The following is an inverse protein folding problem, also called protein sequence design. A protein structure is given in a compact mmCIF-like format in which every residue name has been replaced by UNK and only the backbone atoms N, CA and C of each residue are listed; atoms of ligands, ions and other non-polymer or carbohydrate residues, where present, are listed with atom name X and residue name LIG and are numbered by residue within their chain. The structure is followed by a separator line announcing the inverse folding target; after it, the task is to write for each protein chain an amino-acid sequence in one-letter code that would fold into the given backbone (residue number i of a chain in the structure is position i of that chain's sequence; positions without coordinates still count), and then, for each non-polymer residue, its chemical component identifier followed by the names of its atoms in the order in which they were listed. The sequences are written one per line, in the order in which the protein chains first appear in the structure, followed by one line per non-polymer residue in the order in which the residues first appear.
data_IF_026758609292
#
_entry.id   IF_026758609292
#
_cell.length_a   1.000
_cell.length_b   1.000
_cell.length_c   1.000
_cell.angle_alpha   90.00
_cell.angle_beta   90.00
_cell.angle_gamma   90.00
#
_symmetry.space_group_name_H-M   'P 1'
#
loop_
_entity.id
_entity.type
_entity.pdbx_description
1 polymer ?
#
# COMPACT_ATOMS: atom_id res chain seq x y z
N UNK A 1 67.73 43.17 31.55
CA UNK A 1 67.00 41.99 31.28
C UNK A 1 65.61 41.70 31.73
N UNK A 2 64.77 41.79 30.21
CA UNK A 2 63.70 42.14 30.55
C UNK A 2 63.23 40.67 29.22
N UNK A 3 62.50 39.65 29.98
CA UNK A 3 62.02 38.49 29.56
C UNK A 3 60.62 38.42 28.84
N UNK A 4 60.74 38.56 27.77
CA UNK A 4 59.05 38.76 26.84
C UNK A 4 58.56 37.22 27.05
N UNK A 5 57.40 36.37 27.91
CA UNK A 5 56.56 35.54 28.07
C UNK A 5 55.84 35.82 26.22
N UNK A 6 56.22 34.57 25.27
CA UNK A 6 54.95 34.59 24.43
C UNK A 6 53.69 33.45 24.59
N UNK A 7 52.71 34.32 24.93
CA UNK A 7 51.39 33.03 25.17
C UNK A 7 50.95 32.39 23.62
N UNK A 8 51.16 31.28 23.51
CA UNK A 8 50.29 30.26 22.45
C UNK A 8 49.48 30.28 22.64
N UNK A 9 47.62 30.77 22.08
CA UNK A 9 46.68 30.27 22.12
C UNK A 9 46.62 29.10 21.26
N UNK A 10 45.89 28.18 21.91
CA UNK A 10 45.90 27.03 21.06
C UNK A 10 44.51 26.95 20.54
N UNK A 11 43.78 27.44 19.11
CA UNK A 11 42.28 27.28 19.25
C UNK A 11 41.67 25.92 18.30
N UNK A 12 41.29 24.90 19.17
CA UNK A 12 40.98 23.78 19.40
C UNK A 12 39.61 24.14 18.74
N UNK A 13 39.84 24.00 17.41
CA UNK A 13 38.52 24.17 16.22
C UNK A 13 37.34 22.84 16.36
N UNK A 14 36.39 23.09 17.00
CA UNK A 14 35.55 21.43 17.10
C UNK A 14 34.43 21.51 15.87
N UNK A 15 35.23 20.60 14.68
CA UNK A 15 34.90 20.15 13.43
C UNK A 15 33.21 19.32 13.60
N UNK A 16 32.45 20.03 13.83
CA UNK A 16 30.94 19.08 14.05
C UNK A 16 30.55 18.48 12.58
N UNK A 17 30.83 17.15 12.46
CA UNK A 17 30.09 16.81 10.97
C UNK A 17 28.87 17.63 10.50
N UNK A 18 29.17 17.99 9.46
CA UNK A 18 27.50 18.91 8.96
C UNK A 18 26.98 17.26 8.18
N UNK A 19 25.82 16.34 9.45
CA UNK A 19 25.38 15.53 8.41
C UNK A 19 24.20 16.13 7.28
N UNK A 20 24.64 15.92 6.18
CA UNK A 20 23.55 16.55 5.12
C UNK A 20 22.17 15.32 5.00
N UNK A 21 21.10 15.65 5.77
CA UNK A 21 19.64 14.77 5.04
C UNK A 21 19.73 15.17 3.81
N UNK A 22 20.02 14.28 3.49
CA UNK A 22 19.37 14.05 1.75
C UNK A 22 18.29 14.00 1.65
N UNK A 23 17.09 15.07 1.33
CA UNK A 23 16.19 14.74 1.04
C UNK A 23 16.04 13.71 0.14
N UNK A 24 15.27 13.10 0.24
CA UNK A 24 15.13 12.20 -0.83
C UNK A 24 13.80 12.38 -1.05
N UNK A 25 13.97 13.35 -2.59
CA UNK A 25 12.75 13.67 -3.29
C UNK A 25 11.52 12.65 -3.17
N UNK A 26 10.40 13.04 -3.48
CA UNK A 26 9.58 12.32 -3.26
C UNK A 26 9.53 11.23 -4.92
N UNK A 27 9.81 9.79 -5.01
CA UNK A 27 10.02 8.84 -5.85
C UNK A 27 8.47 8.54 -6.93
N UNK A 28 8.29 8.78 -8.27
CA UNK A 28 7.21 8.58 -8.45
C UNK A 28 7.12 7.87 -9.59
N UNK A 29 6.37 6.80 -9.84
CA UNK A 29 6.79 5.38 -11.03
C UNK A 29 5.31 5.36 -11.47
N UNK A 30 4.90 5.89 -12.71
CA UNK A 30 3.68 5.83 -13.56
C UNK A 30 3.97 4.44 -14.53
N UNK A 31 2.87 3.62 -14.65
CA UNK A 31 2.73 2.51 -16.02
C UNK A 31 1.71 2.29 -16.19
N UNK A 32 1.42 2.06 -17.57
CA UNK A 32 0.20 2.05 -18.61
C UNK A 32 0.21 0.53 -18.87
N UNK A 33 -1.19 0.15 -18.44
CA UNK A 33 -1.72 -1.25 -19.92
C UNK A 33 -2.05 -0.37 -20.69
N UNK A 34 -2.36 -1.65 -21.87
CA UNK A 34 -1.45 -2.70 -22.02
C UNK A 34 -0.31 -2.82 -22.52
N UNK A 35 0.39 -1.33 -22.34
CA UNK A 35 1.64 -1.50 -23.30
C UNK A 35 2.41 -2.38 -21.91
N UNK A 36 1.98 -2.31 -20.46
CA UNK A 36 2.92 -2.73 -19.35
C UNK A 36 1.87 -3.96 -18.83
N UNK A 37 2.11 -5.14 -18.63
CA UNK A 37 1.57 -5.95 -17.57
C UNK A 37 1.68 -5.14 -15.95
N UNK A 38 0.48 -4.33 -15.45
CA UNK A 38 0.26 -4.00 -14.50
C UNK A 38 -0.03 -4.97 -13.43
N UNK A 39 0.33 -6.28 -13.56
CA UNK A 39 -0.16 -6.94 -12.63
C UNK A 39 1.12 -7.63 -12.06
N UNK A 40 2.37 -7.45 -12.91
CA UNK A 40 3.56 -8.01 -12.56
C UNK A 40 4.56 -6.39 -11.80
N UNK A 41 3.69 -5.45 -11.93
CA UNK A 41 4.10 -4.46 -11.07
C UNK A 41 3.48 -4.48 -9.62
N UNK A 42 2.10 -5.04 -9.36
CA UNK A 42 1.61 -5.17 -8.23
C UNK A 42 1.74 -6.41 -7.25
N UNK A 43 2.39 -7.55 -7.81
CA UNK A 43 2.85 -8.77 -7.84
C UNK A 43 4.32 -8.34 -7.00
N UNK A 44 5.05 -7.33 -7.68
CA UNK A 44 6.38 -7.26 -7.00
C UNK A 44 6.10 -6.13 -5.75
N UNK A 45 5.38 -4.94 -5.86
CA UNK A 45 5.37 -4.56 -4.71
C UNK A 45 4.84 -5.21 -3.88
N UNK A 46 3.74 -5.84 -4.03
CA UNK A 46 3.23 -6.68 -2.64
C UNK A 46 3.92 -7.65 -2.37
N UNK A 47 4.89 -8.55 -3.07
CA UNK A 47 6.25 -9.46 -2.56
C UNK A 47 7.54 -8.69 -1.54
N UNK A 48 7.20 -7.40 -2.02
CA UNK A 48 8.29 -6.32 -1.13
C UNK A 48 7.78 -6.26 0.42
N UNK A 49 6.59 -6.39 0.73
CA UNK A 49 5.80 -6.01 1.89
C UNK A 49 6.53 -7.18 3.44
N UNK A 50 6.89 -6.14 4.23
CA UNK A 50 7.49 -7.01 5.27
C UNK A 50 6.72 -6.50 6.55
N UNK A 51 5.94 -5.55 6.64
CA UNK A 51 5.00 -5.87 8.15
C UNK A 51 3.80 -5.42 7.80
N UNK A 52 3.11 -4.23 6.34
CA UNK A 52 1.87 -3.94 6.24
C UNK A 52 1.46 -3.88 4.89
N UNK A 53 0.03 -4.58 5.07
CA UNK A 53 -0.46 -3.85 3.91
C UNK A 53 -1.84 -2.97 3.66
N UNK A 54 -2.57 -2.36 3.22
CA UNK A 54 -3.56 -1.30 3.74
C UNK A 54 -4.06 -1.48 2.19
N UNK A 55 -5.45 -2.15 1.64
CA UNK A 55 -5.64 -2.07 0.49
C UNK A 55 -7.18 -1.64 0.62
N UNK A 56 -7.75 -0.60 -0.61
CA UNK A 56 -8.61 -0.30 -0.71
C UNK A 56 -8.76 -0.86 -2.42
N UNK A 57 -9.93 -1.93 -2.34
CA UNK A 57 -10.14 -2.71 -3.62
C UNK A 57 -11.39 -2.79 -4.16
N UNK A 58 -11.82 -1.64 -5.00
CA UNK A 58 -13.34 -1.45 -5.59
C UNK A 58 -13.55 -2.84 -6.44
N UNK A 59 -12.51 -3.62 -6.96
CA UNK A 59 -12.89 -5.43 -7.44
C UNK A 59 -11.32 -6.03 -7.25
N UNK A 60 -11.38 -6.86 -6.58
CA UNK A 60 -10.23 -7.91 -6.28
C UNK A 60 -10.80 -9.19 -7.02
N UNK A 61 -10.42 -9.60 -8.06
CA UNK A 61 -10.98 -10.84 -9.01
C UNK A 61 -9.60 -11.52 -9.85
N UNK A 62 -8.34 -10.77 -9.36
CA UNK A 62 -6.84 -11.72 -9.84
C UNK A 62 -6.16 -12.42 -9.57
N UNK A 63 -5.86 -13.51 -9.43
CA UNK A 63 -5.76 -14.76 -9.18
C UNK A 63 -4.40 -14.40 -8.37
N UNK A 64 -3.65 -13.74 -9.30
CA UNK A 64 -1.81 -13.49 -9.00
C UNK A 64 -1.79 -12.34 -7.71
N UNK A 65 -2.98 -11.33 -7.48
CA UNK A 65 -2.40 -10.60 -6.90
C UNK A 65 -3.40 -11.16 -5.54
N UNK A 66 -4.20 -12.00 -5.49
CA UNK A 66 -4.68 -12.76 -4.27
C UNK A 66 -3.57 -13.90 -3.64
N UNK A 67 -3.19 -14.46 -4.41
CA UNK A 67 -1.82 -15.27 -4.30
C UNK A 67 -0.98 -14.31 -3.89
N UNK A 68 -0.41 -12.93 -4.01
CA UNK A 68 0.51 -12.18 -3.93
C UNK A 68 0.45 -12.28 -2.39
N UNK A 69 -1.09 -11.40 -2.24
CA UNK A 69 -1.16 -11.00 -1.08
C UNK A 69 -1.65 -12.02 0.06
N UNK A 70 -1.81 -13.76 0.08
CA UNK A 70 -1.65 -14.60 0.48
C UNK A 70 -0.01 -15.00 0.74
N UNK A 71 0.49 -14.86 0.32
CA UNK A 71 2.34 -14.93 0.52
C UNK A 71 2.59 -14.05 1.07
N UNK A 72 2.36 -12.84 1.01
CA UNK A 72 2.52 -11.99 2.17
C UNK A 72 2.17 -11.70 3.86
N UNK A 73 0.67 -12.54 3.43
CA UNK A 73 0.18 -13.01 5.00
C UNK A 73 1.14 -14.15 6.01
N UNK A 74 1.47 -15.44 4.56
CA UNK A 74 2.28 -16.41 5.64
C UNK A 74 3.24 -15.95 5.73
N UNK A 75 3.98 -14.46 5.07
CA UNK A 75 4.94 -14.21 5.86
C UNK A 75 5.12 -13.29 6.97
N UNK A 76 4.12 -13.13 7.96
CA UNK A 76 3.61 -12.32 8.72
C UNK A 76 3.21 -10.76 8.77
N UNK A 77 2.82 -10.65 7.07
CA UNK A 77 2.53 -9.30 7.09
C UNK A 77 0.80 -8.88 7.19
N UNK A 78 0.84 -7.80 7.96
CA UNK A 78 -0.48 -7.59 8.68
C UNK A 78 -1.76 -6.81 7.47
N UNK A 79 -2.10 -7.42 7.00
CA UNK A 79 -3.31 -7.13 5.64
C UNK A 79 -4.42 -6.73 6.20
N UNK A 80 -4.66 -5.41 5.83
CA UNK A 80 -6.15 -4.91 6.35
C UNK A 80 -6.74 -4.58 4.51
N UNK A 81 -7.64 -5.40 4.19
CA UNK A 81 -8.78 -5.13 2.53
C UNK A 81 -10.19 -4.04 3.06
N UNK A 82 -10.65 -3.38 2.32
CA UNK A 82 -11.53 -2.91 2.23
C UNK A 82 -11.90 -2.94 0.75
N UNK A 83 -13.14 -3.69 0.80
CA UNK A 83 -14.34 -3.76 -0.45
C UNK A 83 -15.46 -3.06 -0.92
N UNK A 84 -15.29 -3.35 -1.84
CA UNK A 84 -17.38 -2.42 -2.59
C UNK A 84 -17.93 -3.81 -1.89
N UNK A 85 -18.87 -3.23 -1.76
CA UNK A 85 -20.01 -4.54 -1.55
C UNK A 85 -20.62 -4.99 -2.57
N UNK A 86 -20.97 -4.39 -4.12
CA UNK A 86 -21.03 -5.00 -5.30
C UNK A 86 -20.64 -6.08 -5.80
N UNK A 87 -19.46 -5.28 -6.06
CA UNK A 87 -18.18 -5.79 -6.45
C UNK A 87 -17.84 -7.13 -5.58
N UNK A 88 -17.56 -7.27 -4.70
CA UNK A 88 -17.86 -8.34 -3.50
C UNK A 88 -18.36 -9.65 -3.69
N UNK A 89 -19.98 -8.80 -3.98
CA UNK A 89 -20.98 -10.02 -4.22
C UNK A 89 -21.41 -10.37 -5.39
N UNK A 90 -20.65 -9.75 -6.67
CA UNK A 90 -20.33 -10.55 -7.55
C UNK A 90 -19.50 -11.28 -8.19
N UNK A 91 -17.56 -10.75 -7.48
CA UNK A 91 -16.71 -11.77 -7.77
C UNK A 91 -16.03 -12.01 -6.90
N UNK A 92 -16.66 -11.83 -5.43
CA UNK A 92 -16.20 -12.71 -4.13
C UNK A 92 -15.96 -14.01 -3.45
N UNK A 93 -15.52 -14.42 -2.56
CA UNK A 93 -14.95 -15.66 -1.87
C UNK A 93 -15.62 -17.05 -2.67
N UNK A 94 -16.80 -16.64 -3.13
CA UNK A 94 -17.76 -17.83 -3.64
C UNK A 94 -17.46 -18.36 -4.93
N UNK A 95 -16.82 -17.61 -5.29
CA UNK A 95 -16.39 -18.30 -6.77
C UNK A 95 -14.89 -19.48 -6.96
N UNK A 96 -14.10 -18.93 -6.55
CA UNK A 96 -13.08 -19.91 -6.53
C UNK A 96 -12.54 -20.16 -5.67
N UNK A 97 -12.67 -20.09 -4.40
CA UNK A 97 -11.60 -20.77 -3.01
C UNK A 97 -10.57 -19.65 -2.51
N UNK A 98 -9.51 -18.94 -3.34
CA UNK A 98 -8.62 -18.13 -3.46
C UNK A 98 -8.65 -17.21 -2.51
N UNK A 99 -9.81 -15.99 -2.74
CA UNK A 99 -10.17 -14.98 -2.28
C UNK A 99 -10.57 -15.34 -0.38
N UNK A 100 -11.39 -16.45 -0.20
CA UNK A 100 -12.14 -17.20 0.56
C UNK A 100 -10.56 -17.68 1.18
N UNK A 101 -9.84 -18.57 0.60
CA UNK A 101 -8.80 -18.63 1.59
C UNK A 101 -7.59 -17.67 2.11
N UNK A 102 -7.53 -16.47 1.31
CA UNK A 102 -6.97 -15.43 1.67
C UNK A 102 -7.75 -14.33 3.18
N UNK A 103 -9.19 -14.41 2.80
CA UNK A 103 -9.56 -13.65 3.96
C UNK A 103 -10.08 -14.94 5.29
N UNK A 104 -9.82 -15.53 5.01
CA UNK A 104 -9.66 -16.55 6.27
C UNK A 104 -7.87 -16.73 7.28
N UNK A 105 -7.15 -15.92 6.74
CA UNK A 105 -5.89 -16.19 7.06
C UNK A 105 -6.02 -15.06 8.69
N UNK A 106 -5.36 -15.54 9.38
CA UNK A 106 -4.98 -15.10 10.52
C UNK A 106 -4.89 -13.70 10.50
N UNK A 107 -3.39 -13.30 9.47
CA UNK A 107 -3.04 -11.90 9.35
C UNK A 107 -3.70 -10.88 8.67
N UNK A 108 -5.41 -11.61 8.02
CA UNK A 108 -6.11 -10.97 6.95
C UNK A 108 -6.87 -9.99 7.54
N UNK A 109 -7.09 -8.93 7.86
CA UNK A 109 -8.54 -8.24 8.10
C UNK A 109 -9.40 -8.28 6.67
N UNK A 110 -10.93 -8.47 6.76
CA UNK A 110 -11.58 -7.54 5.70
C UNK A 110 -12.81 -6.91 5.71
N UNK A 111 -12.81 -5.61 5.57
CA UNK A 111 -14.61 -5.42 5.70
C UNK A 111 -15.08 -5.02 4.33
N UNK A 112 -16.12 -5.33 4.52
CA UNK A 112 -16.68 -4.80 3.10
C UNK A 112 -17.59 -3.35 3.56
N UNK A 113 -17.59 -2.71 2.35
CA UNK A 113 -18.48 -1.31 2.37
C UNK A 113 -19.94 -1.72 2.54
N UNK A 114 -21.14 -1.10 4.21
CA UNK A 114 -22.40 -0.84 4.00
C UNK A 114 -22.78 -0.68 3.23
N UNK A 115 -23.60 0.15 3.12
CA UNK A 115 -24.63 0.55 1.99
C UNK A 115 -24.24 2.33 1.71
N UNK A 116 -24.69 2.68 0.40
CA UNK A 116 -24.69 4.32 0.11
C UNK A 116 -24.11 3.88 -1.80
N UNK A 117 -23.14 4.86 -1.74
CA UNK A 117 -22.17 4.78 -2.70
C UNK A 117 -20.89 4.09 -2.91
N UNK A 118 -20.34 3.85 -4.36
CA UNK A 118 -19.79 2.78 -4.35
C UNK A 118 -18.40 3.10 -4.09
N UNK A 119 -18.11 2.05 -3.14
CA UNK A 119 -16.12 2.55 -2.86
C UNK A 119 -15.37 1.99 -3.74
N UNK A 120 -14.46 2.84 -4.88
CA UNK A 120 -14.25 3.08 -5.81
C UNK A 120 -12.91 2.96 -5.99
N UNK A 121 -12.22 2.97 -4.92
CA UNK A 121 -10.61 2.99 -4.87
C UNK A 121 -10.12 1.73 -5.09
N UNK A 122 -8.64 2.10 -6.05
CA UNK A 122 -7.72 1.31 -6.41
C UNK A 122 -6.62 1.48 -6.02
N UNK A 123 -6.49 1.34 -4.95
CA UNK A 123 -5.47 1.70 -4.36
C UNK A 123 -4.98 0.35 -2.89
N UNK A 124 -3.49 0.74 -2.59
CA UNK A 124 -3.04 -0.47 -1.30
C UNK A 124 -1.89 0.43 -1.04
N UNK A 125 -1.46 1.06 0.32
CA UNK A 125 -0.19 1.17 0.89
C UNK A 125 0.61 0.06 1.33
N UNK A 126 1.99 -0.04 1.14
CA UNK A 126 2.98 -0.90 1.46
C UNK A 126 3.65 -0.43 2.74
N UNK A 127 3.67 -1.19 3.88
CA UNK A 127 4.73 -0.53 4.82
C UNK A 127 4.79 0.79 5.67
N UNK A 128 3.48 1.31 5.20
CA UNK A 128 3.70 3.25 5.39
C UNK A 128 4.67 3.71 4.56
N UNK A 129 5.23 3.33 3.54
CA UNK A 129 6.15 4.29 2.68
C UNK A 129 5.73 3.95 1.14
N UNK A 130 5.25 2.96 0.62
CA UNK A 130 4.47 3.05 -0.97
C UNK A 130 3.40 3.16 -1.09
N UNK A 131 2.56 4.16 -1.41
CA UNK A 131 1.13 4.34 -1.96
C UNK A 131 1.33 3.85 -3.28
N UNK A 132 0.41 2.74 -3.96
CA UNK A 132 0.13 2.39 -5.62
C UNK A 132 -1.68 3.18 -5.39
N UNK A 133 -1.15 3.67 -6.52
CA UNK A 133 -2.96 3.99 -6.86
C UNK A 133 -2.81 4.24 -8.44
N UNK A 134 -4.28 4.14 -8.88
CA UNK A 134 -4.57 4.59 -10.46
C UNK A 134 -6.17 4.23 -10.82
N UNK A 135 -5.78 4.16 -12.02
CA UNK A 135 -7.38 3.36 -12.74
C UNK A 135 -7.62 2.02 -12.79
N UNK A 136 -6.26 1.45 -12.74
CA UNK A 136 -6.31 -0.53 -12.38
C UNK A 136 -7.15 -1.21 -11.55
N UNK A 137 -8.13 -1.59 -12.25
CA UNK A 137 -8.59 -2.70 -10.65
C UNK A 137 -8.01 -3.75 -10.79
N UNK A 138 -7.73 -4.46 -9.28
CA UNK A 138 -7.27 -5.88 -9.72
C UNK A 138 -8.12 -7.42 -9.72
N UNK A 139 -7.68 -6.96 -10.92
CA UNK A 139 -8.56 -8.07 -11.98
C UNK A 139 -7.76 -8.08 -13.24
N UNK A 140 -7.46 -9.53 -14.12
CA UNK A 140 -6.84 -9.99 -15.05
C UNK A 140 -7.36 -8.88 -16.42
N UNK A 141 -8.31 -7.79 -16.37
CA UNK A 141 -8.52 -7.13 -17.58
C UNK A 141 -8.36 -5.81 -17.30
N UNK A 142 -8.13 -5.36 -15.94
CA UNK A 142 -8.45 -4.55 -15.29
C UNK A 142 -6.25 -3.58 -15.11
N UNK A 143 -5.75 -4.79 -15.59
CA UNK A 143 -4.33 -4.96 -15.19
C UNK A 143 -3.34 -5.43 -16.51
N UNK A 144 -3.76 -5.84 -17.13
CA UNK A 144 -3.30 -6.59 -18.32
C UNK A 144 -4.03 -6.06 -19.64
N UNK A 145 -5.11 -5.93 -19.67
CA UNK A 145 -5.84 -5.72 -21.43
C UNK A 145 -6.65 -4.87 -21.65
N UNK A 146 -7.05 -3.64 -20.52
CA UNK A 146 -7.99 -2.34 -20.77
C UNK A 146 -6.44 -0.96 -20.68
N UNK A 147 -7.11 0.39 -21.50
CA UNK A 147 -6.25 1.24 -21.26
C UNK A 147 -6.20 2.03 -19.73
N UNK A 148 -5.34 1.08 -18.99
CA UNK A 148 -5.42 1.80 -17.43
C UNK A 148 -3.89 2.13 -17.04
N UNK A 149 -3.79 3.20 -15.89
CA UNK A 149 -2.74 3.17 -15.21
C UNK A 149 -2.48 3.06 -13.81
N UNK A 150 -1.34 2.98 -13.15
CA UNK A 150 -0.83 2.50 -12.28
C UNK A 150 0.30 3.25 -11.46
N UNK A 151 0.29 3.84 -10.48
CA UNK A 151 1.42 5.20 -9.81
C UNK A 151 1.70 4.63 -8.42
N UNK A 152 3.17 4.03 -8.57
CA UNK A 152 3.42 3.92 -7.16
C UNK A 152 3.83 5.34 -6.76
N UNK A 153 4.00 5.88 -5.67
CA UNK A 153 4.43 7.03 -5.13
C UNK A 153 5.30 7.24 -3.64
N UNK A 154 6.27 6.78 -3.56
CA UNK A 154 7.09 7.05 -2.22
C UNK A 154 7.46 8.89 -1.92
N UNK A 155 6.50 8.41 -1.30
CA UNK A 155 6.80 10.05 -0.25
C UNK A 155 5.63 10.12 0.68
N UNK A 156 6.25 10.40 1.82
CA UNK A 156 5.76 10.03 3.18
C UNK A 156 4.35 10.67 3.63
N UNK A 157 4.26 11.73 3.25
CA UNK A 157 2.73 13.03 2.79
C UNK A 157 2.03 12.55 2.74
N UNK A 158 2.17 11.33 1.28
CA UNK A 158 1.16 11.19 0.53
C UNK A 158 0.75 10.35 1.09
N UNK A 159 1.69 9.21 1.71
CA UNK A 159 1.18 7.62 2.22
C UNK A 159 0.32 8.07 3.28
N UNK A 160 0.83 8.69 4.26
CA UNK A 160 0.16 8.94 5.33
C UNK A 160 -1.36 9.82 5.21
N UNK A 161 -1.10 10.34 4.07
CA UNK A 161 -2.84 10.96 3.90
C UNK A 161 -3.49 9.71 3.29
N UNK A 162 -3.32 9.16 2.57
CA UNK A 162 -3.93 7.78 1.88
C UNK A 162 -4.60 6.91 3.60
N UNK A 163 -3.16 6.46 4.28
CA UNK A 163 -3.21 5.73 5.32
C UNK A 163 -4.68 6.66 6.44
N UNK A 164 -4.68 7.63 6.73
CA UNK A 164 -5.79 8.30 7.65
C UNK A 164 -6.79 8.97 6.68
N UNK A 165 -6.91 8.43 5.26
CA UNK A 165 -8.19 8.17 4.66
C UNK A 165 -9.07 6.58 4.89
N UNK A 166 -7.65 5.94 4.11
CA UNK A 166 -7.84 4.83 4.88
C UNK A 166 -8.26 4.09 6.12
N UNK A 167 -8.36 4.68 7.42
CA UNK A 167 -8.35 4.35 8.75
C UNK A 167 -9.57 5.00 8.66
N UNK A 168 -10.08 5.99 8.15
CA UNK A 168 -11.44 6.68 8.46
C UNK A 168 -12.47 6.01 7.88
N UNK A 169 -12.16 5.68 6.54
CA UNK A 169 -13.12 4.62 5.55
C UNK A 169 -13.51 3.34 6.26
N UNK A 170 -12.21 2.53 6.54
CA UNK A 170 -12.50 1.20 7.86
C UNK A 170 -13.13 1.44 9.15
N UNK A 171 -13.25 2.17 9.86
CA UNK A 171 -13.62 2.63 11.15
C UNK A 171 -15.11 3.19 10.78
N UNK A 172 -15.95 3.25 9.58
CA UNK A 172 -17.71 3.24 9.61
C UNK A 172 -18.31 2.73 9.96
N UNK A 173 -18.94 2.85 10.82
CA UNK A 173 -20.28 1.83 12.08
C UNK A 173 -21.14 1.17 11.11
N UNK A 174 -21.23 1.13 9.56
CA UNK A 174 -22.19 0.48 9.04
C UNK A 174 -21.42 -0.38 8.18
N UNK A 175 -19.57 -0.86 8.81
CA UNK A 175 -19.09 -1.41 7.19
C UNK A 175 -19.17 -2.98 7.98
N UNK A 176 -19.34 -4.13 7.02
CA UNK A 176 -20.00 -5.39 8.10
C UNK A 176 -18.24 -6.20 7.41
N UNK A 177 -18.20 -7.45 8.61
CA UNK A 177 -16.58 -8.32 8.35
C UNK A 177 -17.03 -9.20 6.70
N UNK A 178 -16.25 -9.01 6.09
CA UNK A 178 -15.66 -9.46 4.39
C UNK A 178 -16.64 -11.47 4.78
N UNK A 179 -16.20 -12.38 5.60
CA UNK A 179 -16.57 -12.94 6.06
C UNK A 179 -18.10 -13.07 6.75
N UNK A 180 -18.89 -12.63 6.64
CA UNK A 180 -20.03 -12.43 7.41
C UNK A 180 -21.07 -11.50 6.49
N UNK A 181 -20.68 -11.09 5.15
CA UNK A 181 -21.20 -10.35 4.06
C UNK A 181 -22.19 -11.20 3.60
N UNK A 182 -23.33 -10.99 3.60
CA UNK A 182 -24.66 -11.31 2.62
C UNK A 182 -24.41 -12.11 1.59
N UNK A 183 -24.59 -13.37 0.98
CA UNK A 183 -24.33 -14.27 0.29
C UNK A 183 -25.56 -13.54 -1.11
#
# INVERSE_FOLDING_TARGET
MATRFTLTICIAGLIFPITTLAESGAQVEIHYAPRENLENVDVQEIGRAELSIDMAAYVLSDPQIIEALTDAAERDVVIRIYLDKSQFAEHGPFRGGLVEALLAHPNVSARVKGEGVLMHLKAYAVDGEVLRTGSGNFSCSGLSSQDNDLILIADQAVVDAFEANFDRIWARAQNIGALDAPR
#
